data_IF_500214742600
#
_entry.id   IF_500214742600
#
_cell.length_a   1.000
_cell.length_b   1.000
_cell.length_c   1.000
_cell.angle_alpha   90.00
_cell.angle_beta   90.00
_cell.angle_gamma   90.00
#
_symmetry.space_group_name_H-M   'P 1'
#
loop_
_entity.id
_entity.type
_entity.pdbx_description
1 polymer ?
#
# COMPACT_ATOMS: atom_id res chain seq x y z
N UNK A 1 19.63 0.25 -1.54
CA UNK A 1 18.11 0.65 -1.30
C UNK A 1 17.59 2.12 -2.37
N UNK A 2 16.63 1.37 -2.99
CA UNK A 2 15.96 2.08 -4.21
C UNK A 2 14.91 3.12 -3.64
N UNK A 3 14.80 4.26 -4.23
CA UNK A 3 13.59 5.04 -4.20
C UNK A 3 12.98 5.05 -5.78
N UNK A 4 11.54 4.85 -5.41
CA UNK A 4 10.73 5.56 -6.66
C UNK A 4 9.65 5.81 -6.36
N UNK A 5 9.50 6.83 -7.47
CA UNK A 5 8.55 7.84 -8.09
C UNK A 5 7.26 7.47 -7.92
N UNK A 6 6.24 7.66 -7.26
CA UNK A 6 4.93 7.20 -7.71
C UNK A 6 4.07 8.20 -7.43
N UNK A 7 3.44 8.63 -8.65
CA UNK A 7 2.52 10.10 -8.66
C UNK A 7 3.33 11.33 -7.53
N UNK A 8 4.47 11.69 -7.41
CA UNK A 8 4.62 12.27 -6.30
C UNK A 8 4.75 11.76 -5.12
N UNK A 9 4.34 10.73 -4.40
CA UNK A 9 4.87 10.02 -3.55
C UNK A 9 6.53 9.10 -3.59
N UNK A 10 6.78 8.81 -2.80
CA UNK A 10 8.09 8.57 -2.53
C UNK A 10 7.80 6.56 -2.30
N UNK A 11 8.43 5.75 -2.48
CA UNK A 11 8.26 4.19 -2.24
C UNK A 11 9.94 3.84 -2.36
N UNK A 12 10.61 3.76 -1.38
CA UNK A 12 11.53 3.06 -0.85
C UNK A 12 11.64 1.56 -0.79
N UNK A 13 12.18 0.91 -1.32
CA UNK A 13 12.33 -0.76 -1.85
C UNK A 13 13.70 -1.55 -1.63
N UNK A 14 13.75 -1.95 -1.31
CA UNK A 14 15.35 -2.75 -1.45
C UNK A 14 15.96 -2.67 -2.82
N UNK A 15 17.43 -2.44 -2.84
CA UNK A 15 18.51 -2.45 -4.07
C UNK A 15 17.67 -3.45 -4.72
N UNK A 16 17.71 -3.11 -6.25
CA UNK A 16 16.96 -3.50 -7.31
C UNK A 16 18.15 -3.20 -8.63
N UNK A 17 18.17 -3.85 -9.47
CA UNK A 17 19.26 -3.44 -10.72
C UNK A 17 18.30 -2.67 -11.85
N UNK A 18 18.86 -1.46 -11.87
CA UNK A 18 18.35 -0.47 -12.92
C UNK A 18 19.08 0.63 -13.12
N UNK A 19 18.54 1.31 -14.25
CA UNK A 19 19.17 2.73 -14.34
C UNK A 19 18.00 3.76 -13.92
N UNK A 20 18.75 4.94 -13.57
CA UNK A 20 17.82 6.40 -12.62
C UNK A 20 17.07 6.13 -14.03
N UNK A 21 15.62 6.35 -14.05
CA UNK A 21 14.66 6.92 -14.24
C UNK A 21 13.66 6.40 -15.13
N UNK A 22 14.40 4.64 -14.94
CA UNK A 22 13.63 3.27 -15.59
C UNK A 22 12.36 3.52 -14.79
N UNK A 23 11.15 2.92 -15.92
CA UNK A 23 10.21 2.96 -15.13
C UNK A 23 10.18 1.46 -14.94
N UNK A 24 9.65 0.61 -13.51
CA UNK A 24 9.59 -0.89 -13.15
C UNK A 24 8.54 -0.95 -12.46
N UNK A 25 8.05 -2.39 -12.25
CA UNK A 25 7.02 -2.78 -11.89
C UNK A 25 7.30 -3.76 -10.73
N UNK A 26 6.41 -3.44 -9.45
CA UNK A 26 6.85 -4.18 -8.51
C UNK A 26 5.77 -4.83 -7.74
N UNK A 27 5.55 -6.02 -7.20
CA UNK A 27 4.38 -6.50 -6.45
C UNK A 27 4.58 -6.51 -5.07
N UNK A 28 3.17 -5.82 -4.81
CA UNK A 28 3.03 -5.54 -3.00
C UNK A 28 2.03 -6.88 -3.22
N UNK A 29 2.30 -7.48 -2.03
CA UNK A 29 0.90 -8.78 -1.66
C UNK A 29 0.39 -7.88 -0.82
N UNK A 30 -1.23 -7.77 -0.88
CA UNK A 30 -2.58 -7.06 -0.09
C UNK A 30 -2.20 -7.53 1.10
N UNK A 31 -1.69 -8.60 1.71
CA UNK A 31 -1.14 -9.08 3.41
C UNK A 31 -0.41 -8.40 3.92
N UNK A 32 0.77 -7.44 3.14
CA UNK A 32 1.50 -6.59 3.38
C UNK A 32 1.28 -5.17 3.11
N UNK A 33 0.26 -4.52 3.02
CA UNK A 33 -0.54 -3.54 3.01
C UNK A 33 -1.24 -3.11 4.90
N UNK A 34 -0.37 -2.44 5.36
CA UNK A 34 -1.75 -2.23 6.35
C UNK A 34 -1.86 -0.42 6.07
N UNK A 35 -2.94 0.24 6.85
CA UNK A 35 -3.70 0.77 6.80
C UNK A 35 -4.02 2.04 8.03
N UNK A 36 -4.05 3.02 7.42
CA UNK A 36 -3.95 3.88 8.53
C UNK A 36 -5.20 4.95 8.55
N UNK A 37 -5.70 5.64 9.50
CA UNK A 37 -6.93 6.74 9.03
C UNK A 37 -5.89 8.04 9.41
N UNK A 38 -4.65 7.89 9.69
CA UNK A 38 -4.26 9.55 10.23
C UNK A 38 -2.80 9.20 9.64
N UNK A 39 -1.90 9.77 9.88
CA UNK A 39 -0.74 9.34 8.78
C UNK A 39 0.97 8.97 9.87
N UNK A 40 0.80 7.98 10.37
CA UNK A 40 1.35 7.73 11.78
C UNK A 40 2.77 7.97 11.56
N UNK A 41 3.36 7.59 12.90
CA UNK A 41 4.91 8.35 12.84
C UNK A 41 5.32 7.38 14.09
N UNK A 42 6.85 7.65 13.46
CA UNK A 42 7.30 6.29 15.01
C UNK A 42 7.68 5.16 14.69
N UNK A 43 7.41 4.33 13.43
CA UNK A 43 7.14 3.14 12.66
C UNK A 43 8.22 2.58 12.00
N UNK A 44 8.75 1.45 11.81
CA UNK A 44 9.82 0.86 11.19
C UNK A 44 9.54 0.57 9.60
N UNK A 45 7.90 0.76 9.40
CA UNK A 45 7.48 1.03 7.96
C UNK A 45 7.81 1.97 7.33
N UNK A 46 8.90 2.04 6.01
CA UNK A 46 9.25 2.96 5.59
C UNK A 46 8.29 3.53 4.59
N UNK A 47 7.14 3.03 3.90
CA UNK A 47 6.65 3.60 3.48
C UNK A 47 5.14 4.05 3.66
N UNK A 48 4.72 5.13 3.43
CA UNK A 48 3.03 5.78 3.79
C UNK A 48 2.56 6.31 2.90
N UNK A 49 2.24 5.52 2.22
CA UNK A 49 1.22 5.90 0.65
C UNK A 49 -0.20 6.74 1.15
N UNK A 50 -0.47 8.20 1.01
CA UNK A 50 -1.64 8.59 0.85
C UNK A 50 -2.73 8.08 -0.03
N UNK A 51 -3.79 7.32 0.14
CA UNK A 51 -4.26 6.50 -0.95
C UNK A 51 -5.70 7.01 -0.60
N UNK A 52 -7.08 6.83 -1.66
CA UNK A 52 -8.10 6.91 -1.84
C UNK A 52 -9.08 5.44 -1.84
N UNK A 53 -10.01 5.04 -0.80
CA UNK A 53 -10.37 3.86 -1.20
C UNK A 53 -11.10 4.23 -1.91
N UNK A 54 -11.31 3.22 -2.76
CA UNK A 54 -11.95 2.87 -3.83
C UNK A 54 -12.98 1.52 -4.03
N UNK A 55 -13.18 0.55 -3.53
CA UNK A 55 -14.20 -0.65 -3.00
C UNK A 55 -13.65 -1.14 -2.09
N UNK A 56 -14.38 -1.58 -0.83
CA UNK A 56 -14.32 -2.87 0.12
C UNK A 56 -15.39 -3.96 -0.49
N UNK A 57 -14.53 -5.45 -0.12
CA UNK A 57 -14.97 -6.20 -0.58
C UNK A 57 -14.68 -7.37 1.14
N UNK A 58 -15.70 -7.27 1.72
CA UNK A 58 -15.90 -8.10 2.61
C UNK A 58 -15.65 -10.11 2.22
N UNK A 59 -14.56 -10.54 2.37
CA UNK A 59 -14.26 -11.43 1.94
C UNK A 59 -14.91 -12.47 3.21
N UNK A 60 -15.65 -13.41 3.46
CA UNK A 60 -15.58 -13.90 4.24
C UNK A 60 -14.98 -15.01 4.68
N UNK A 61 -14.95 -15.48 5.62
CA UNK A 61 -15.53 -15.49 7.04
C UNK A 61 -14.66 -14.22 7.68
N UNK A 62 -13.10 -14.04 7.76
CA UNK A 62 -12.65 -13.16 8.27
C UNK A 62 -12.26 -11.69 7.92
N UNK A 63 -11.39 -11.50 6.77
CA UNK A 63 -11.21 -10.63 5.62
C UNK A 63 -11.58 -9.39 5.22
N UNK A 64 -11.17 -8.21 5.23
CA UNK A 64 -11.89 -7.41 4.46
C UNK A 64 -10.56 -6.75 3.22
N UNK A 65 -11.18 -6.73 1.89
CA UNK A 65 -10.11 -6.55 0.83
C UNK A 65 -10.42 -5.24 0.37
N UNK A 66 -9.74 -4.62 0.56
CA UNK A 66 -9.38 -2.82 0.33
C UNK A 66 -8.69 -2.72 -1.42
N UNK A 67 -9.34 -2.01 -2.31
CA UNK A 67 -8.88 -1.69 -2.88
C UNK A 67 -8.59 -0.21 -3.07
N UNK A 68 -7.12 0.11 -3.33
CA UNK A 68 -6.54 1.40 -3.17
C UNK A 68 -6.48 2.50 -4.82
N UNK A 69 -6.58 3.59 -4.47
CA UNK A 69 -6.12 4.43 -5.55
C UNK A 69 -4.62 4.98 -4.80
N UNK A 70 -3.54 5.10 -5.32
CA UNK A 70 -2.68 5.45 -5.43
C UNK A 70 -2.01 6.37 -6.37
N UNK A 71 -2.29 7.63 -6.64
CA UNK A 71 -2.08 9.19 -7.53
C UNK A 71 -1.87 7.99 -9.26
N UNK A 72 -3.31 6.78 -9.31
CA UNK A 72 -3.54 6.66 -10.75
C UNK A 72 -3.48 5.20 -10.48
N UNK A 73 -2.60 4.56 -9.75
CA UNK A 73 -2.12 3.00 -9.51
C UNK A 73 -3.18 2.39 -8.85
N UNK A 74 -3.36 0.98 -9.14
CA UNK A 74 -4.20 0.26 -7.90
C UNK A 74 -3.19 -0.49 -6.70
N UNK A 75 -3.61 -0.59 -5.80
CA UNK A 75 -3.08 -1.06 -4.56
C UNK A 75 -4.05 -1.95 -4.19
N UNK A 76 -4.03 -3.10 -3.34
CA UNK A 76 -5.03 -3.77 -2.50
C UNK A 76 -4.35 -4.05 -1.08
N UNK A 77 -5.21 -3.65 -0.39
CA UNK A 77 -4.93 -4.94 0.88
C UNK A 77 -5.81 -5.25 1.91
N UNK A 78 -5.36 -6.45 2.34
CA UNK A 78 -5.94 -7.82 2.47
C UNK A 78 -5.86 -6.99 4.48
N UNK A 79 -7.13 -6.71 4.82
CA UNK A 79 -6.83 -6.97 6.59
C UNK A 79 -7.70 -7.36 7.03
N UNK A 80 -8.01 -7.32 8.62
CA UNK A 80 -9.02 -8.08 8.92
C UNK A 80 -10.50 -7.24 8.82
N UNK A 81 -11.68 -8.12 8.71
CA UNK A 81 -13.45 -7.42 9.09
C UNK A 81 -13.38 -7.07 9.99
N UNK A 82 -13.46 -7.21 11.86
CA UNK A 82 -13.20 -6.16 12.21
C UNK A 82 -12.24 -4.99 12.40
N UNK A 83 -10.50 -5.08 11.65
CA UNK A 83 -10.01 -3.56 11.91
C UNK A 83 -10.47 -2.91 10.40
N UNK A 84 -11.75 -3.36 10.03
CA UNK A 84 -11.80 -2.38 8.87
C UNK A 84 -13.21 -1.83 9.30
N UNK A 85 -13.53 -2.26 9.92
CA UNK A 85 -15.30 -2.01 10.79
C UNK A 85 -14.60 -0.89 11.92
N UNK A 86 -13.41 -1.12 12.64
CA UNK A 86 -13.27 -0.55 13.98
C UNK A 86 -12.30 0.93 13.45
N UNK A 87 -11.85 0.78 12.32
CA UNK A 87 -11.33 2.19 11.34
C UNK A 87 -12.43 2.54 10.91
N UNK A 88 -13.73 2.26 10.93
CA UNK A 88 -14.85 3.14 10.12
C UNK A 88 -14.12 3.40 8.65
N UNK A 89 -13.46 2.42 7.81
CA UNK A 89 -13.30 2.41 6.59
C UNK A 89 -14.59 2.53 5.61
N UNK A 90 -14.47 3.89 4.80
CA UNK A 90 -15.59 3.80 3.64
C UNK A 90 -14.93 3.97 2.27
N UNK A 91 -15.62 3.80 1.24
CA UNK A 91 -15.34 3.85 -0.20
C UNK A 91 -15.49 5.54 -0.40
N UNK A 92 -14.22 6.35 -0.48
CA UNK A 92 -14.01 7.47 -1.25
C UNK A 92 -13.26 8.21 -0.21
N UNK A 93 -13.13 7.53 1.10
CA UNK A 93 -12.13 7.64 2.05
C UNK A 93 -10.62 8.08 1.84
N UNK A 94 -10.16 8.95 1.96
CA UNK A 94 -8.53 9.36 2.20
C UNK A 94 -7.88 8.33 3.70
N UNK A 95 -6.72 7.27 2.82
CA UNK A 95 -6.27 6.28 4.22
C UNK A 95 -5.04 6.92 3.91
N UNK A 96 -3.75 5.97 4.61
CA UNK A 96 -2.47 6.06 4.42
C UNK A 96 -2.31 4.42 4.52
N UNK A 97 -1.70 4.12 3.38
CA UNK A 97 -0.71 2.43 3.09
C UNK A 97 0.48 2.49 3.66
N UNK A 98 0.49 1.43 4.65
CA UNK A 98 1.51 0.90 4.77
C UNK A 98 2.13 0.26 4.55
N UNK A 99 3.26 0.14 4.07
CA UNK A 99 4.02 -1.20 3.45
C UNK A 99 5.44 -1.27 3.78
N UNK A 100 5.65 -2.15 4.41
CA UNK A 100 7.22 -2.43 4.44
C UNK A 100 8.13 -2.61 3.77
N UNK A 101 9.29 -2.04 3.31
CA UNK A 101 9.99 -2.06 2.21
C UNK A 101 10.39 -3.81 1.66
N UNK A 102 10.53 -4.47 3.03
CA UNK A 102 11.01 -6.23 2.55
C UNK A 102 10.01 -7.02 2.08
N UNK A 103 8.80 -6.33 2.45
CA UNK A 103 7.52 -7.10 1.94
C UNK A 103 7.70 -7.33 0.32
N UNK A 104 7.99 -6.14 -0.21
CA UNK A 104 8.12 -5.92 -1.92
C UNK A 104 9.04 -6.57 -2.76
N UNK A 105 8.72 -7.15 -3.58
CA UNK A 105 9.06 -8.13 -4.25
C UNK A 105 10.37 -7.21 -5.49
N UNK A 106 11.62 -8.11 -5.19
CA UNK A 106 12.62 -7.21 -6.14
C UNK A 106 12.61 -7.98 -7.57
N UNK A 107 11.44 -8.73 -7.92
CA UNK A 107 11.76 -9.26 -9.56
C UNK A 107 10.86 -8.06 -10.42
N UNK A 108 11.99 -7.50 -11.33
CA UNK A 108 11.11 -6.32 -12.24
C UNK A 108 10.61 -7.45 -13.05
N UNK A 109 9.00 -6.95 -13.04
CA UNK A 109 8.20 -7.34 -14.49
C UNK A 109 8.08 -6.70 -15.48
#
# INVERSE_FOLDING_TARGET
MTTLSLAGQLLRIPEIDGELGSVVRVRIPARDVALATNRPTGLSIRNVLEARILKIEMLEPVYAEILLDVGKQRLRAEITREAAEELGLAEGQTVYALVKSVAIDRTLL
#
